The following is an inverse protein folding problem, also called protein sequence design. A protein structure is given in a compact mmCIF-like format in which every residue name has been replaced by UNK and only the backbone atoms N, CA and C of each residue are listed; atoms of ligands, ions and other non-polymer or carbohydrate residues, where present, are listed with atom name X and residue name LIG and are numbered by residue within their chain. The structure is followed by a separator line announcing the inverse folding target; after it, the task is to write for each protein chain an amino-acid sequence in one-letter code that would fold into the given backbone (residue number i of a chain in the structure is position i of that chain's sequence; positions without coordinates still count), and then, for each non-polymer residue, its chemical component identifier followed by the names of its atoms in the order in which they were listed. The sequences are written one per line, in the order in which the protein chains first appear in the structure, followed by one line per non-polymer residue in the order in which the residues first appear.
data_IF_757295282069
#
_entry.id   IF_757295282069
#
_cell.length_a   1.000
_cell.length_b   1.000
_cell.length_c   1.000
_cell.angle_alpha   90.00
_cell.angle_beta   90.00
_cell.angle_gamma   90.00
#
_symmetry.space_group_name_H-M   'P 1'
#
loop_
_entity.id
_entity.type
_entity.pdbx_description
1 polymer ?
#
# COMPACT_ATOMS: atom_id res chain seq x y z
N UNK A 1 29.83 28.48 -64.44
CA UNK A 1 30.11 28.30 -62.67
C UNK A 1 28.88 28.14 -62.13
N UNK A 2 28.44 26.94 -62.06
CA UNK A 2 27.12 26.08 -61.52
C UNK A 2 27.18 25.21 -60.40
N UNK A 3 26.64 26.21 -59.63
CA UNK A 3 26.68 25.41 -58.04
C UNK A 3 25.52 24.32 -57.69
N UNK A 4 25.97 23.49 -56.94
CA UNK A 4 24.69 22.44 -57.03
C UNK A 4 24.59 22.89 -55.38
N UNK A 5 23.18 22.94 -55.05
CA UNK A 5 22.70 22.82 -53.30
C UNK A 5 22.15 21.78 -53.44
N UNK A 6 22.94 20.30 -52.76
CA UNK A 6 22.64 19.35 -52.10
C UNK A 6 21.57 19.67 -50.72
N UNK A 7 20.26 19.72 -50.96
CA UNK A 7 19.20 19.66 -49.76
C UNK A 7 19.97 18.29 -48.41
N UNK A 8 20.13 18.50 -47.88
CA UNK A 8 20.26 17.15 -46.66
C UNK A 8 18.81 17.08 -46.12
N UNK A 9 17.84 16.44 -46.35
CA UNK A 9 16.61 15.55 -45.71
C UNK A 9 17.45 15.26 -44.01
N UNK A 10 16.84 15.74 -43.34
CA UNK A 10 17.15 15.49 -41.77
C UNK A 10 16.18 14.59 -41.63
N UNK A 11 16.58 13.17 -41.37
CA UNK A 11 15.39 12.57 -40.94
C UNK A 11 15.25 12.71 -39.36
N UNK A 12 14.25 12.95 -38.84
CA UNK A 12 13.82 13.16 -37.42
C UNK A 12 13.44 11.94 -36.73
N UNK A 13 14.63 11.05 -36.12
CA UNK A 13 13.98 9.81 -35.61
C UNK A 13 12.76 10.22 -34.81
N UNK A 14 12.02 9.21 -34.61
CA UNK A 14 10.79 8.76 -33.51
C UNK A 14 11.66 9.66 -32.05
N UNK A 15 10.82 10.51 -31.43
CA UNK A 15 11.62 10.62 -29.98
C UNK A 15 10.79 9.71 -29.12
N UNK A 16 12.14 9.25 -28.69
CA UNK A 16 11.93 8.09 -27.52
C UNK A 16 11.68 8.80 -26.24
N UNK A 17 10.93 8.33 -25.75
CA UNK A 17 10.73 9.11 -24.68
C UNK A 17 11.05 8.19 -23.73
N UNK A 18 12.56 9.36 -23.25
CA UNK A 18 13.58 8.80 -22.22
C UNK A 18 12.96 8.61 -21.26
N UNK A 19 12.92 7.48 -20.81
CA UNK A 19 12.08 7.31 -19.39
C UNK A 19 13.27 7.40 -18.43
N UNK A 20 13.19 8.57 -17.37
CA UNK A 20 13.50 9.03 -15.86
C UNK A 20 13.99 8.02 -15.00
N UNK A 21 15.02 6.99 -15.09
CA UNK A 21 15.23 5.76 -14.14
C UNK A 21 15.51 6.74 -12.45
N UNK A 22 15.50 7.71 -12.36
CA UNK A 22 15.30 8.42 -11.58
C UNK A 22 14.26 8.82 -10.62
N UNK A 23 13.15 8.64 -11.58
CA UNK A 23 11.77 8.92 -10.72
C UNK A 23 10.76 7.98 -10.04
N UNK A 24 10.05 8.22 -8.96
CA UNK A 24 9.65 7.25 -8.72
C UNK A 24 8.45 6.63 -9.84
N UNK A 25 8.13 5.14 -9.52
CA UNK A 25 6.81 4.93 -10.10
C UNK A 25 5.74 4.80 -9.20
N UNK A 26 4.70 5.40 -10.02
CA UNK A 26 2.77 5.30 -9.24
C UNK A 26 2.11 4.47 -9.76
N UNK A 27 1.46 3.52 -9.11
CA UNK A 27 0.59 2.76 -9.28
C UNK A 27 -0.95 3.22 -8.44
N UNK A 28 -1.76 3.03 -9.36
CA UNK A 28 -3.29 3.61 -8.58
C UNK A 28 -3.88 2.31 -8.02
N UNK A 29 -4.11 2.15 -6.95
CA UNK A 29 -4.77 1.14 -6.23
C UNK A 29 -5.99 1.00 -5.99
N UNK A 30 -6.96 2.17 -5.66
CA UNK A 30 -7.60 2.38 -5.50
C UNK A 30 -8.91 3.65 -6.03
N UNK A 31 -9.78 3.77 -6.44
CA UNK A 31 -10.68 5.18 -6.48
C UNK A 31 -11.81 5.03 -5.85
N UNK A 32 -12.47 6.35 -5.71
CA UNK A 32 -13.84 6.61 -5.46
C UNK A 32 -14.83 5.27 -5.52
N UNK A 33 -15.55 4.96 -4.52
CA UNK A 33 -16.64 3.85 -4.48
C UNK A 33 -18.28 4.39 -4.41
N UNK A 34 -18.84 3.19 -3.88
CA UNK A 34 -20.14 3.39 -3.15
C UNK A 34 -19.63 3.05 -1.72
N UNK A 35 -18.25 2.53 -1.80
CA UNK A 35 -17.87 3.09 0.05
C UNK A 35 -17.46 4.08 -0.01
N UNK A 36 -17.54 4.91 1.46
CA UNK A 36 -16.67 6.36 1.62
C UNK A 36 -15.09 5.56 1.33
N UNK A 37 -14.33 6.85 0.97
CA UNK A 37 -12.99 6.73 0.54
C UNK A 37 -12.74 7.55 -0.68
N UNK A 38 -11.77 8.10 -1.24
CA UNK A 38 -10.91 8.78 -2.05
C UNK A 38 -9.98 7.90 -2.92
N UNK A 39 -9.01 8.38 -3.61
CA UNK A 39 -8.19 7.58 -4.20
C UNK A 39 -6.98 7.29 -3.32
N UNK A 40 -6.68 6.01 -3.71
CA UNK A 40 -5.45 5.56 -3.11
C UNK A 40 -3.87 5.00 -4.27
N UNK A 41 -2.72 5.78 -4.08
CA UNK A 41 -1.84 5.29 -4.71
C UNK A 41 -0.71 5.12 -3.84
N UNK A 42 -0.48 3.74 -4.45
CA UNK A 42 1.21 3.17 -3.83
C UNK A 42 2.44 4.24 -4.99
N UNK A 43 3.24 4.29 -4.43
CA UNK A 43 4.45 5.03 -4.69
C UNK A 43 5.93 4.26 -4.53
N UNK A 44 6.96 3.64 -4.67
CA UNK A 44 7.74 3.05 -5.33
C UNK A 44 8.95 4.21 -5.14
N UNK A 45 9.78 4.55 -4.46
CA UNK A 45 10.82 5.14 -4.67
C UNK A 45 11.80 4.58 -5.84
N UNK A 46 12.37 5.31 -6.25
CA UNK A 46 13.92 4.68 -7.85
C UNK A 46 15.18 4.98 -6.75
N UNK A 47 16.11 5.87 -7.46
CA UNK A 47 17.38 6.04 -6.98
C UNK A 47 17.48 7.28 -6.31
N UNK A 48 17.20 8.02 -5.61
CA UNK A 48 16.55 9.17 -5.08
C UNK A 48 15.45 9.27 -4.43
N UNK A 49 15.65 10.05 -3.40
CA UNK A 49 14.72 10.09 -2.25
C UNK A 49 13.84 11.55 -2.97
N UNK A 50 12.31 11.01 -2.62
CA UNK A 50 11.54 12.18 -2.95
C UNK A 50 11.04 12.59 -1.64
N UNK A 51 10.50 14.10 -1.20
CA UNK A 51 8.69 14.20 -1.38
C UNK A 51 7.91 13.68 -1.80
N UNK A 52 6.79 13.42 -1.81
CA UNK A 52 6.06 13.12 -2.58
C UNK A 52 4.12 13.49 -1.54
N UNK A 53 3.64 14.28 -2.90
CA UNK A 53 2.17 14.68 -2.70
C UNK A 53 1.35 14.21 -3.47
N UNK A 54 0.35 13.32 -3.20
CA UNK A 54 -1.05 13.59 -3.59
C UNK A 54 -1.86 14.91 -3.73
N UNK A 55 -2.49 14.75 -4.52
CA UNK A 55 -2.81 16.18 -4.52
C UNK A 55 -4.34 15.86 -5.86
N UNK A 56 -5.34 17.01 -5.58
CA UNK A 56 -6.70 16.80 -6.55
C UNK A 56 -6.87 18.19 -6.68
N UNK A 57 -7.85 17.94 -7.42
CA UNK A 57 -8.45 18.80 -8.22
C UNK A 57 -9.29 20.05 -6.46
N UNK A 58 -9.62 19.59 -5.81
CA UNK A 58 -9.83 20.58 -4.96
C UNK A 58 -9.33 21.08 -4.03
N UNK A 59 -9.05 21.78 -3.08
CA UNK A 59 -8.98 23.12 -2.29
C UNK A 59 -9.20 23.06 -0.46
N UNK A 60 -7.87 23.18 0.15
CA UNK A 60 -6.41 22.95 -0.29
C UNK A 60 -6.20 21.89 -0.94
N UNK A 61 -5.17 21.89 -1.86
CA UNK A 61 -4.47 21.02 -2.55
C UNK A 61 -3.49 20.33 -1.60
N UNK A 62 -3.47 19.11 -1.62
CA UNK A 62 -1.97 18.26 -0.88
C UNK A 62 -2.96 17.25 -0.05
N UNK A 63 -3.64 16.28 -0.45
CA UNK A 63 -4.02 15.80 0.86
C UNK A 63 -4.05 14.77 1.32
N UNK A 64 -2.31 14.21 0.94
CA UNK A 64 -1.53 13.38 1.65
C UNK A 64 -0.34 13.07 1.21
N UNK A 65 0.75 13.46 1.75
CA UNK A 65 1.97 13.30 1.33
C UNK A 65 3.01 12.18 2.18
N UNK A 66 4.49 11.99 1.95
CA UNK A 66 5.74 11.17 2.19
C UNK A 66 6.51 11.32 1.66
N UNK A 67 7.93 10.77 2.55
CA UNK A 67 8.89 11.03 1.65
C UNK A 67 9.14 9.33 1.72
N UNK A 68 9.49 9.18 0.14
CA UNK A 68 10.13 8.10 -0.17
C UNK A 68 11.59 7.83 -0.13
N UNK A 69 11.98 6.95 0.02
CA UNK A 69 13.47 6.51 -0.15
C UNK A 69 13.64 5.32 -0.91
N UNK A 70 14.51 5.48 -1.83
CA UNK A 70 15.16 4.51 -2.67
C UNK A 70 14.63 3.61 -2.61
N UNK A 71 13.74 2.82 -3.14
CA UNK A 71 13.26 1.02 -3.14
C UNK A 71 11.75 1.45 -2.31
N UNK A 72 11.85 1.96 -1.35
CA UNK A 72 10.69 2.35 -0.37
C UNK A 72 9.41 2.29 -1.13
N UNK A 73 8.48 1.59 -1.14
CA UNK A 73 6.84 1.49 -1.36
C UNK A 73 6.13 2.36 0.00
N UNK A 74 5.97 3.76 -0.54
CA UNK A 74 4.41 3.77 0.97
C UNK A 74 3.10 4.29 -0.13
N UNK A 75 1.95 4.02 0.72
CA UNK A 75 0.40 4.62 0.22
C UNK A 75 0.07 5.58 0.50
N UNK A 76 -0.30 7.06 -0.10
CA UNK A 76 -1.20 8.00 -0.39
C UNK A 76 -2.28 7.94 -0.40
N UNK A 77 -3.24 8.71 0.23
CA UNK A 77 -4.35 8.58 0.06
C UNK A 77 -5.06 9.78 0.28
N UNK A 78 -6.33 9.76 -0.47
CA UNK A 78 -7.09 11.53 -0.30
C UNK A 78 -8.27 11.19 0.84
N UNK A 79 -8.76 12.36 1.24
CA UNK A 79 -9.87 12.13 2.13
C UNK A 79 -11.37 11.60 1.20
N UNK A 80 -12.24 11.62 1.81
CA UNK A 80 -13.89 10.98 1.35
C UNK A 80 -13.90 12.37 -0.06
N UNK A 81 -14.56 11.21 -1.22
CA UNK A 81 -15.22 12.06 -2.14
C UNK A 81 -16.11 12.37 -2.00
N UNK A 82 -17.06 13.52 -2.25
CA UNK A 82 -18.48 13.23 -2.06
C UNK A 82 -19.10 12.42 -2.94
N UNK A 83 -20.38 11.98 -3.02
CA UNK A 83 -21.65 11.32 -3.75
C UNK A 83 -21.35 12.28 -5.31
N UNK A 84 -21.19 11.89 -6.68
CA UNK A 84 -21.52 12.32 -7.72
C UNK A 84 -20.14 13.40 -8.02
N UNK A 85 -18.89 13.87 -7.34
CA UNK A 85 -17.42 14.24 -6.72
C UNK A 85 -16.88 13.69 -8.18
N UNK A 86 -16.68 14.68 -9.13
CA UNK A 86 -15.42 14.93 -10.02
C UNK A 86 -14.01 15.02 -9.20
N UNK A 87 -13.27 14.46 -9.24
CA UNK A 87 -11.61 14.65 -8.90
C UNK A 87 -11.14 14.10 -10.02
N UNK A 88 -9.80 15.10 -10.05
CA UNK A 88 -8.37 15.03 -10.43
C UNK A 88 -7.14 14.49 -10.08
N UNK A 89 -7.04 13.53 -9.92
CA UNK A 89 -5.93 13.02 -8.75
C UNK A 89 -4.36 13.26 -9.75
N UNK A 90 -3.77 13.91 -8.84
CA UNK A 90 -2.00 13.94 -9.31
C UNK A 90 -0.81 13.76 -8.63
N UNK A 91 -0.03 13.00 -8.92
CA UNK A 91 1.25 13.15 -7.53
C UNK A 91 2.68 14.46 -8.31
N UNK A 92 2.62 15.13 -7.28
CA UNK A 92 3.68 16.16 -6.70
C UNK A 92 5.09 15.66 -6.35
N UNK A 93 6.38 15.59 -7.24
CA UNK A 93 7.48 14.70 -6.67
C UNK A 93 8.08 16.10 -6.24
N UNK A 94 9.07 16.25 -4.96
CA UNK A 94 10.25 17.03 -5.29
C UNK A 94 11.50 16.12 -5.03
N UNK A 95 12.61 16.04 -5.88
CA UNK A 95 13.87 15.72 -5.16
C UNK A 95 14.10 16.11 -3.93
N UNK A 96 14.89 15.21 -2.72
CA UNK A 96 15.84 15.49 -1.80
C UNK A 96 17.25 15.22 -1.93
N UNK A 97 17.52 15.10 -2.50
CA UNK A 97 19.35 15.27 -3.36
C UNK A 97 19.72 16.79 -3.48
N UNK A 98 18.55 17.88 -3.39
CA UNK A 98 19.21 18.95 -3.77
C UNK A 98 19.53 19.16 -4.96
N UNK A 99 19.10 18.79 -6.26
CA UNK A 99 18.85 19.31 -7.76
C UNK A 99 17.61 20.17 -7.89
N UNK A 100 16.42 20.60 -6.71
CA UNK A 100 15.38 21.58 -6.67
C UNK A 100 14.70 20.74 -7.57
N UNK A 101 14.86 19.51 -8.54
CA UNK A 101 13.68 18.39 -9.48
C UNK A 101 12.72 18.56 -8.93
N UNK A 102 11.75 19.13 -9.80
CA UNK A 102 10.24 18.86 -9.39
C UNK A 102 9.63 18.37 -10.94
N UNK A 103 8.61 17.38 -10.20
CA UNK A 103 8.07 16.60 -11.57
C UNK A 103 6.18 16.84 -11.19
N UNK A 104 5.60 16.75 -11.53
CA UNK A 104 4.31 16.66 -12.14
C UNK A 104 4.14 15.27 -12.67
N UNK A 105 3.05 14.17 -12.48
CA UNK A 105 2.80 13.42 -13.03
C UNK A 105 1.06 13.29 -12.46
N UNK A 106 0.28 13.70 -13.82
CA UNK A 106 -0.97 14.70 -14.15
C UNK A 106 -1.75 12.87 -13.87
N UNK A 107 -1.21 11.45 -13.79
CA UNK A 107 -1.96 10.49 -13.97
C UNK A 107 -3.03 10.48 -14.54
N UNK A 108 -2.58 10.46 -16.33
CA UNK A 108 -2.98 10.30 -17.06
C UNK A 108 -4.28 9.43 -17.19
N UNK A 109 -5.40 9.87 -17.50
CA UNK A 109 -6.86 8.57 -17.83
C UNK A 109 -7.10 8.16 -16.05
N UNK A 110 -6.61 9.20 -15.12
CA UNK A 110 -7.30 8.47 -13.29
C UNK A 110 -8.13 9.85 -13.19
N UNK A 111 -8.78 9.91 -14.06
CA UNK A 111 -10.24 10.91 -13.36
C UNK A 111 -11.73 10.19 -13.18
N UNK A 112 -11.77 10.56 -11.68
CA UNK A 112 -12.82 9.47 -10.93
C UNK A 112 -14.04 10.73 -10.75
N UNK A 113 -14.98 9.84 -10.90
CA UNK A 113 -16.43 10.51 -10.44
C UNK A 113 -17.13 9.36 -9.48
N UNK A 114 -17.14 9.79 -8.40
CA UNK A 114 -18.14 8.73 -7.27
C UNK A 114 -19.19 8.43 -7.87
N UNK A 115 -19.54 7.12 -7.92
CA UNK A 115 -21.11 7.38 -8.19
C UNK A 115 -22.13 8.08 -7.78
N UNK A 116 -22.98 8.11 -8.04
CA UNK A 116 -24.17 8.41 -7.20
C UNK A 116 -24.66 7.96 -6.31
N UNK A 117 -25.28 8.78 -5.28
CA UNK A 117 -25.77 7.34 -3.78
C UNK A 117 -26.77 6.48 -3.94
N UNK A 118 -27.66 7.19 -5.10
CA UNK A 118 -28.66 6.28 -6.00
C UNK A 118 -28.34 5.40 -6.90
N UNK A 119 -27.72 5.26 -7.52
CA UNK A 119 -26.93 4.55 -7.88
C UNK A 119 -26.23 3.29 -7.30
N UNK A 120 -25.27 3.46 -5.91
CA UNK A 120 -24.93 2.77 -5.21
C UNK A 120 -26.28 1.93 -4.41
N UNK A 121 -27.37 2.79 -4.11
CA UNK A 121 -27.83 1.80 -3.06
C UNK A 121 -29.05 1.14 -4.49
N UNK A 122 -29.09 1.21 -5.25
CA UNK A 122 -29.64 0.03 -6.24
C UNK A 122 -29.20 -1.18 -6.87
N UNK A 123 -27.94 -1.28 -6.62
CA UNK A 123 -26.63 -2.41 -6.30
C UNK A 123 -26.75 -2.56 -5.15
N UNK A 124 -26.76 -1.91 -4.06
CA UNK A 124 -26.20 -2.25 -2.60
C UNK A 124 -27.40 -4.00 -2.36
N UNK A 125 -26.42 -5.53 -1.91
CA UNK A 125 -27.36 -6.40 -1.30
C UNK A 125 -28.72 -5.71 -0.91
N UNK A 126 -29.56 -6.76 -1.36
CA UNK A 126 -31.15 -6.29 -0.24
C UNK A 126 -30.73 -6.67 1.43
N UNK A 127 -30.66 -5.47 1.89
CA UNK A 127 -31.06 -5.89 3.64
C UNK A 127 -31.93 -6.14 4.29
N UNK A 128 -33.08 -6.98 3.44
CA UNK A 128 -34.07 -8.00 4.09
C UNK A 128 -33.42 -8.84 3.52
N UNK A 129 -33.57 -9.84 5.06
CA UNK A 129 -33.34 -11.15 4.73
C UNK A 129 -34.38 -11.73 4.28
N UNK A 130 -33.49 -12.31 3.19
CA UNK A 130 -34.99 -13.20 1.93
C UNK A 130 -34.84 -14.31 3.16
N UNK A 131 -35.58 -14.88 3.91
CA UNK A 131 -36.11 -16.13 4.20
C UNK A 131 -36.48 -17.37 2.88
N UNK A 132 -34.73 -17.40 2.92
CA UNK A 132 -34.88 -19.18 1.72
C UNK A 132 -35.81 -19.78 2.57
N UNK A 133 -36.97 -20.11 1.60
CA UNK A 133 -38.02 -21.20 1.74
C UNK A 133 -37.16 -22.26 2.14
N UNK A 134 -37.69 -23.07 2.98
CA UNK A 134 -36.81 -24.53 3.02
C UNK A 134 -36.83 -25.30 1.87
N UNK A 135 -35.70 -25.94 1.34
CA UNK A 135 -35.64 -26.53 -0.10
C UNK A 135 -36.02 -27.95 0.45
N UNK A 136 -37.31 -27.87 0.00
CA UNK A 136 -38.34 -29.61 0.30
C UNK A 136 -37.03 -30.19 -0.96
N UNK A 137 -36.54 -31.31 -0.02
CA UNK A 137 -35.43 -32.30 -0.61
C UNK A 137 -36.39 -33.37 -1.95
N UNK A 138 -35.53 -33.02 -3.62
CA UNK A 138 -35.85 -34.24 -4.37
C UNK A 138 -34.84 -34.89 -4.21
N UNK A 139 -34.64 -36.19 -3.74
CA UNK A 139 -34.01 -37.42 -4.15
C UNK A 139 -33.89 -37.92 -4.98
N UNK A 140 -33.92 -37.36 -6.05
CA UNK A 140 -33.69 -38.60 -7.51
C UNK A 140 -32.54 -39.26 -8.22
N UNK A 141 -32.60 -40.21 -7.80
CA UNK A 141 -31.67 -41.02 -8.20
C UNK A 141 -31.67 -41.23 -9.71
N UNK A 142 -30.92 -41.07 -10.33
CA UNK A 142 -30.87 -41.20 -11.77
C UNK A 142 -28.98 -41.86 -12.26
N UNK A 143 -28.83 -43.17 -12.42
CA UNK A 143 -28.05 -43.53 -13.01
C UNK A 143 -28.17 -43.57 -14.12
N UNK A 144 -27.62 -42.82 -15.05
CA UNK A 144 -27.34 -43.38 -16.51
C UNK A 144 -25.69 -43.12 -17.04
N UNK A 145 -25.35 -44.13 -18.07
CA UNK A 145 -24.28 -44.84 -18.49
C UNK A 145 -23.62 -43.70 -19.45
N UNK A 146 -22.36 -43.38 -19.24
CA UNK A 146 -21.38 -42.50 -20.14
C UNK A 146 -20.45 -43.17 -20.81
N UNK A 147 -19.96 -43.59 -22.26
CA UNK A 147 -19.09 -44.36 -22.94
C UNK A 147 -18.01 -43.58 -22.61
N UNK A 148 -16.43 -44.56 -22.96
CA UNK A 148 -15.18 -43.87 -22.70
C UNK A 148 -14.87 -43.58 -24.10
N UNK A 149 -14.43 -42.30 -24.24
CA UNK A 149 -13.75 -41.93 -25.58
C UNK A 149 -13.53 -40.40 -25.60
N UNK A 150 -12.90 -39.75 -25.42
CA UNK A 150 -12.83 -38.53 -25.88
C UNK A 150 -11.98 -37.38 -25.18
N UNK A 151 -10.53 -37.47 -25.02
CA UNK A 151 -9.83 -36.58 -24.51
C UNK A 151 -9.57 -35.17 -25.16
N UNK A 152 -10.85 -34.17 -24.96
CA UNK A 152 -10.80 -32.89 -25.28
C UNK A 152 -9.56 -32.45 -23.90
N UNK A 153 -8.51 -31.08 -24.18
CA UNK A 153 -8.06 -30.72 -22.91
C UNK A 153 -9.27 -29.89 -22.50
N UNK A 154 -10.27 -29.92 -21.16
CA UNK A 154 -11.01 -29.24 -21.10
C UNK A 154 -10.54 -27.95 -20.61
N UNK A 155 -11.62 -26.73 -20.27
CA UNK A 155 -11.24 -25.52 -19.67
C UNK A 155 -10.92 -26.36 -17.87
N UNK A 156 -10.14 -25.10 -17.79
CA UNK A 156 -9.85 -24.89 -15.81
C UNK A 156 -10.68 -25.75 -15.09
N UNK A 157 -10.09 -26.66 -14.67
CA UNK A 157 -10.63 -27.59 -13.48
C UNK A 157 -10.70 -25.86 -11.97
N UNK A 158 -12.19 -26.07 -11.51
CA UNK A 158 -11.98 -25.14 -10.04
C UNK A 158 -10.87 -25.55 -9.15
N UNK A 159 -10.33 -23.74 -8.95
CA UNK A 159 -9.21 -24.01 -8.22
C UNK A 159 -9.85 -24.22 -7.02
N UNK A 160 -8.81 -24.86 -6.25
CA UNK A 160 -9.60 -25.07 -5.01
C UNK A 160 -9.21 -23.95 -4.08
N UNK A 161 -9.83 -23.61 -2.89
CA UNK A 161 -9.53 -22.30 -2.05
C UNK A 161 -8.17 -22.68 -1.30
N UNK A 162 -7.28 -21.77 -0.93
CA UNK A 162 -6.06 -21.61 -0.64
C UNK A 162 -5.83 -20.20 -0.32
N UNK A 163 -5.15 -20.67 0.60
CA UNK A 163 -4.67 -19.42 2.01
C UNK A 163 -3.09 -20.04 2.11
N UNK A 164 -2.67 -18.61 2.18
CA UNK A 164 -1.41 -18.32 2.29
C UNK A 164 -0.62 -17.48 3.31
N UNK A 165 0.13 -17.15 4.29
CA UNK A 165 0.52 -16.39 4.84
C UNK A 165 2.44 -16.18 4.76
N UNK A 166 2.45 -14.70 4.21
CA UNK A 166 3.76 -14.53 4.20
C UNK A 166 4.10 -13.82 5.76
N UNK A 167 4.95 -14.60 6.01
CA UNK A 167 6.12 -13.96 7.71
C UNK A 167 7.53 -13.75 7.32
N UNK A 168 7.68 -12.71 7.80
CA UNK A 168 9.43 -12.59 7.31
C UNK A 168 10.22 -13.92 7.51
N UNK A 169 10.00 -15.19 7.91
CA UNK A 169 10.91 -16.10 8.30
C UNK A 169 10.51 -17.12 7.81
N UNK A 170 11.14 -18.14 6.91
CA UNK A 170 10.46 -19.15 6.67
C UNK A 170 10.18 -20.19 7.10
N UNK A 171 9.53 -21.25 6.43
CA UNK A 171 8.90 -22.25 6.79
C UNK A 171 8.36 -22.72 8.09
N UNK A 172 7.14 -23.04 7.93
CA UNK A 172 5.96 -22.47 8.90
C UNK A 172 6.13 -21.30 9.17
N UNK A 173 5.30 -20.16 9.12
CA UNK A 173 4.97 -19.08 9.44
C UNK A 173 5.37 -18.70 10.76
N UNK A 174 7.03 -18.93 11.61
CA UNK A 174 6.75 -18.59 12.87
C UNK A 174 6.70 -16.77 12.87
N UNK A 175 5.42 -16.48 13.60
CA UNK A 175 5.34 -15.06 13.70
C UNK A 175 5.14 -14.41 15.31
N UNK A 176 5.55 -13.77 15.40
CA UNK A 176 6.03 -12.86 16.91
C UNK A 176 4.78 -12.32 16.89
N UNK A 177 4.09 -12.70 18.53
CA UNK A 177 2.93 -11.75 18.81
C UNK A 177 3.20 -10.05 18.68
N UNK A 178 2.76 -9.69 17.97
CA UNK A 178 2.61 -7.81 17.86
C UNK A 178 3.13 -7.97 16.52
N UNK A 179 3.31 -8.88 15.96
CA UNK A 179 4.21 -8.83 14.04
C UNK A 179 2.60 -8.30 12.98
N UNK A 180 2.71 -7.78 11.96
CA UNK A 180 2.15 -7.55 10.82
C UNK A 180 2.25 -8.55 9.89
N UNK A 181 1.37 -9.49 9.95
CA UNK A 181 1.44 -10.46 8.52
C UNK A 181 0.12 -9.94 7.62
N UNK A 182 0.86 -10.41 6.32
CA UNK A 182 0.40 -10.30 4.92
C UNK A 182 -0.30 -11.61 4.38
N UNK A 183 -1.68 -11.61 4.62
CA UNK A 183 -2.93 -12.67 4.10
C UNK A 183 -3.07 -12.64 2.83
N UNK A 184 -2.90 -14.09 2.27
CA UNK A 184 -3.22 -13.89 0.95
C UNK A 184 -4.43 -15.35 1.10
N UNK A 185 -5.41 -14.94 0.76
CA UNK A 185 -6.43 -16.34 0.43
C UNK A 185 -7.11 -16.29 -0.72
N UNK A 186 -7.74 -17.35 -1.07
CA UNK A 186 -8.55 -17.34 -2.60
C UNK A 186 -9.51 -18.36 -2.18
N UNK A 187 -10.80 -18.57 -3.76
CA UNK A 187 -11.85 -19.70 -3.19
C UNK A 187 -13.47 -18.61 -2.86
N UNK A 188 -13.13 -17.28 -2.70
CA UNK A 188 -14.29 -16.78 -2.06
C UNK A 188 -15.48 -16.38 -3.27
N UNK A 189 -16.50 -15.50 -3.19
CA UNK A 189 -17.09 -14.84 -4.46
C UNK A 189 -17.16 -13.42 -4.81
N UNK A 190 -17.06 -12.87 -5.59
CA UNK A 190 -16.57 -11.59 -6.03
C UNK A 190 -16.77 -10.55 -4.87
N UNK A 191 -16.32 -9.72 -4.47
CA UNK A 191 -16.94 -8.60 -3.57
C UNK A 191 -17.39 -9.50 -2.26
N UNK A 192 -17.11 -10.54 -1.68
CA UNK A 192 -17.57 -11.57 -0.74
C UNK A 192 -16.65 -10.48 0.71
N UNK A 193 -17.18 -10.36 1.93
CA UNK A 193 -17.05 -9.62 2.91
C UNK A 193 -16.17 -11.18 3.65
N UNK A 194 -15.10 -11.43 3.76
CA UNK A 194 -14.10 -12.45 4.83
C UNK A 194 -13.55 -11.60 5.98
N UNK A 195 -13.98 -12.80 6.95
CA UNK A 195 -13.61 -12.62 8.36
C UNK A 195 -12.11 -13.00 8.75
N UNK A 196 -11.22 -12.45 9.16
CA UNK A 196 -9.89 -13.00 9.51
C UNK A 196 -9.83 -13.67 10.83
N UNK A 197 -9.57 -14.53 11.68
CA UNK A 197 -9.24 -14.98 12.83
C UNK A 197 -8.61 -16.21 13.47
N UNK A 198 -8.32 -16.14 14.47
CA UNK A 198 -7.43 -17.01 14.67
C UNK A 198 -8.33 -18.67 15.44
N UNK A 199 -7.96 -19.46 15.72
CA UNK A 199 -8.68 -20.66 16.40
C UNK A 199 -9.59 -20.86 17.21
N UNK A 200 -8.69 -19.99 18.28
CA UNK A 200 -9.43 -19.65 19.73
C UNK A 200 -10.65 -18.61 19.49
N UNK A 201 -10.98 -18.18 18.52
CA UNK A 201 -11.93 -17.18 17.81
C UNK A 201 -11.66 -15.69 18.12
N UNK A 202 -10.61 -15.14 18.04
CA UNK A 202 -10.02 -14.27 18.65
C UNK A 202 -9.85 -13.37 17.08
N UNK A 203 -10.60 -11.93 16.70
CA UNK A 203 -10.75 -11.52 15.63
C UNK A 203 -9.32 -10.75 15.50
N UNK A 204 -8.90 -11.19 13.94
CA UNK A 204 -7.96 -10.25 13.59
C UNK A 204 -8.55 -9.23 12.46
N UNK A 205 -9.41 -8.91 12.23
CA UNK A 205 -9.54 -8.08 11.16
C UNK A 205 -10.74 -8.99 9.85
N UNK A 206 -11.28 -7.89 9.27
CA UNK A 206 -11.99 -8.09 7.94
C UNK A 206 -11.30 -7.43 6.89
N UNK A 207 -11.87 -8.07 5.49
CA UNK A 207 -11.63 -7.60 4.14
C UNK A 207 -12.47 -8.18 3.07
N UNK A 208 -12.18 -7.58 1.83
CA UNK A 208 -13.31 -7.69 0.92
C UNK A 208 -12.78 -8.79 -0.39
N UNK A 209 -12.95 -9.78 -0.89
CA UNK A 209 -12.61 -10.56 -1.84
C UNK A 209 -12.86 -9.20 -3.03
N UNK A 210 -11.84 -9.78 -4.09
CA UNK A 210 -11.78 -8.83 -5.18
C UNK A 210 -12.84 -9.50 -6.02
N UNK A 211 -12.56 -9.09 -7.36
CA UNK A 211 -13.03 -9.67 -8.72
C UNK A 211 -12.76 -11.38 -8.67
N UNK A 212 -11.90 -11.79 -8.52
CA UNK A 212 -11.37 -12.76 -8.79
C UNK A 212 -11.47 -14.09 -7.90
N UNK A 213 -12.37 -13.41 -6.37
CA UNK A 213 -12.41 -13.88 -5.16
C UNK A 213 -10.99 -14.45 -4.74
N UNK A 214 -10.02 -13.39 -4.59
CA UNK A 214 -8.95 -13.24 -3.86
C UNK A 214 -8.97 -12.25 -2.83
N UNK A 215 -8.43 -12.59 -1.96
CA UNK A 215 -7.90 -11.54 -0.69
C UNK A 215 -6.68 -11.37 -0.48
N UNK A 216 -6.24 -10.24 -0.23
CA UNK A 216 -5.05 -9.86 0.40
C UNK A 216 -4.85 -8.91 1.04
N UNK A 217 -4.09 -9.04 2.79
CA UNK A 217 -4.62 -8.17 3.24
C UNK A 217 -3.80 -7.93 4.21
N UNK A 218 -3.23 -7.29 5.08
CA UNK A 218 -2.25 -7.23 6.28
C UNK A 218 -2.85 -7.20 7.48
N UNK A 219 -2.61 -8.15 8.59
CA UNK A 219 -3.41 -8.14 9.60
C UNK A 219 -2.29 -8.45 11.09
N UNK A 220 -2.64 -7.67 11.97
CA UNK A 220 -1.60 -7.84 13.31
C UNK A 220 -1.96 -8.71 14.19
N UNK A 221 -1.04 -9.82 14.74
CA UNK A 221 -1.05 -10.51 15.51
C UNK A 221 -1.07 -9.92 16.68
N UNK A 222 -2.03 -10.30 17.74
CA UNK A 222 -2.30 -9.34 19.16
C UNK A 222 -0.79 -9.83 20.03
N UNK A 223 -0.64 -8.82 20.52
CA UNK A 223 0.67 -8.80 21.58
C UNK A 223 0.67 -9.87 22.82
N UNK A 224 -1.08 -10.36 23.00
CA UNK A 224 -0.97 -11.25 24.08
C UNK A 224 -1.36 -12.46 23.99
N UNK A 225 -1.28 -12.52 22.30
CA UNK A 225 -1.39 -13.57 21.22
C UNK A 225 -0.35 -15.39 22.29
N UNK A 226 -1.02 -16.34 22.47
CA UNK A 226 -0.66 -17.28 23.23
C UNK A 226 0.28 -17.89 22.35
N UNK A 227 1.63 -17.99 22.69
CA UNK A 227 2.75 -18.74 21.91
C UNK A 227 2.78 -19.98 21.94
N UNK A 228 2.73 -20.58 20.78
CA UNK A 228 2.55 -22.21 20.00
C UNK A 228 1.86 -22.60 18.71
N UNK A 229 1.67 -23.50 18.96
CA UNK A 229 0.53 -23.80 16.84
C UNK A 229 -0.90 -23.44 17.16
N UNK A 230 -1.01 -22.38 16.34
CA UNK A 230 -2.42 -22.29 16.05
C UNK A 230 -3.04 -22.19 14.61
N UNK A 231 -4.52 -22.17 14.22
CA UNK A 231 -4.71 -21.78 12.37
C UNK A 231 -5.15 -20.16 12.46
N UNK A 232 -4.51 -19.68 11.57
CA UNK A 232 -5.77 -18.38 11.03
C UNK A 232 -6.76 -18.97 10.33
N UNK A 233 -8.12 -18.74 10.09
CA UNK A 233 -9.25 -19.15 9.56
C UNK A 233 -9.55 -17.88 9.19
N UNK A 234 -9.42 -18.22 7.46
CA UNK A 234 -10.59 -17.00 6.98
C UNK A 234 -11.85 -17.89 6.50
N UNK A 235 -12.85 -16.69 6.60
CA UNK A 235 -14.36 -17.11 6.37
C UNK A 235 -15.01 -16.01 5.47
N UNK A 236 -15.49 -16.58 4.74
CA UNK A 236 -16.37 -15.83 4.13
C UNK A 236 -17.84 -15.75 4.22
N UNK A 237 -18.45 -14.95 4.23
CA UNK A 237 -19.69 -14.59 4.90
C UNK A 237 -20.89 -15.09 3.57
N UNK A 238 -20.70 -15.26 2.61
CA UNK A 238 -21.67 -15.61 1.30
C UNK A 238 -21.55 -16.93 1.20
N UNK A 239 -20.52 -17.28 0.58
CA UNK A 239 -19.84 -18.87 0.29
C UNK A 239 -19.78 -19.72 1.50
N UNK A 240 -19.80 -19.24 2.71
CA UNK A 240 -19.56 -19.51 3.83
C UNK A 240 -17.91 -21.13 3.74
N UNK A 241 -17.08 -20.29 2.59
CA UNK A 241 -15.68 -21.13 2.82
C UNK A 241 -15.05 -20.59 3.52
N UNK A 242 -14.50 -21.62 4.68
CA UNK A 242 -13.64 -21.90 5.26
C UNK A 242 -11.98 -22.13 4.92
N UNK A 243 -10.92 -21.43 4.91
CA UNK A 243 -9.77 -21.88 4.80
C UNK A 243 -8.81 -21.12 6.07
N UNK A 244 -8.12 -22.16 5.79
CA UNK A 244 -7.41 -22.20 7.14
C UNK A 244 -5.82 -22.69 7.21
N UNK A 245 -4.97 -21.97 8.04
CA UNK A 245 -3.25 -22.13 7.40
C UNK A 245 -2.86 -22.56 9.31
N UNK A 246 -1.95 -23.33 9.42
CA UNK A 246 -1.12 -23.50 10.31
C UNK A 246 -0.25 -22.32 10.80
N UNK A 247 -0.19 -21.51 11.87
CA UNK A 247 1.00 -20.59 12.05
C UNK A 247 1.31 -21.09 13.42
N UNK A 248 2.80 -20.97 13.46
CA UNK A 248 3.14 -20.92 14.80
C UNK A 248 3.69 -19.69 15.54
N UNK A 249 3.07 -19.26 16.49
CA UNK A 249 2.98 -18.26 17.19
C UNK A 249 4.43 -18.23 18.39
N UNK A 250 5.48 -17.25 18.04
CA UNK A 250 6.76 -17.00 18.78
C UNK A 250 6.09 -16.40 20.21
N UNK A 251 6.24 -16.90 20.99
CA UNK A 251 6.22 -16.40 22.65
C UNK A 251 6.80 -15.01 22.89
N UNK A 252 6.04 -13.82 22.84
CA UNK A 252 6.80 -12.59 23.48
C UNK A 252 7.87 -12.98 24.08
N UNK A 253 9.04 -12.58 23.70
CA UNK A 253 10.41 -12.43 24.70
C UNK A 253 9.67 -12.14 25.60
N UNK A 254 10.33 -12.74 26.69
CA UNK A 254 9.91 -11.89 27.89
C UNK A 254 11.15 -10.97 27.23
N UNK A 255 11.14 -9.60 28.06
CA UNK A 255 12.03 -8.26 27.73
C UNK A 255 13.44 -8.70 28.29
N UNK A 256 14.33 -9.20 27.02
CA UNK A 256 15.17 -9.51 27.68
C UNK A 256 15.91 -8.85 28.66
N UNK A 257 15.32 -9.53 30.05
CA UNK A 257 16.42 -8.77 31.14
C UNK A 257 17.46 -8.54 30.47
N UNK A 258 17.99 -7.25 30.38
CA UNK A 258 19.07 -6.55 30.09
C UNK A 258 20.01 -6.56 31.05
N UNK A 259 20.54 -7.97 30.81
CA UNK A 259 21.57 -8.64 32.28
C UNK A 259 22.84 -7.58 32.58
N UNK A 260 21.66 -7.57 33.46
CA UNK A 260 22.38 -6.61 35.13
C UNK A 260 22.89 -7.33 35.38
N UNK A 261 24.48 -7.91 35.18
CA UNK A 261 25.49 -8.28 36.29
C UNK A 261 27.30 -7.74 35.17
N UNK A 262 27.38 -7.17 35.91
CA UNK A 262 28.60 -6.05 35.34
C UNK A 262 29.88 -7.32 35.01
N UNK A 263 30.62 -6.15 34.28
CA UNK A 263 31.91 -5.71 34.55
C UNK A 263 32.30 -4.59 33.55
N UNK A 264 32.61 -3.87 33.78
CA UNK A 264 33.45 -2.80 33.62
C UNK A 264 33.77 -1.17 33.91
N UNK A 265 33.64 -0.57 35.06
CA UNK A 265 34.03 0.69 34.90
C UNK A 265 34.67 2.23 34.43
N UNK A 266 35.02 2.26 32.88
CA UNK A 266 35.68 3.11 32.24
C UNK A 266 34.85 4.39 31.29
N UNK A 267 34.41 5.10 32.02
CA UNK A 267 33.84 6.45 31.02
C UNK A 267 33.71 7.65 32.22
N UNK A 268 34.59 7.75 33.25
CA UNK A 268 34.73 9.16 33.70
C UNK A 268 35.47 9.89 33.42
N UNK A 269 35.03 10.39 31.96
CA UNK A 269 35.80 11.62 31.27
C UNK A 269 35.27 11.92 29.88
N UNK A 270 34.46 12.59 29.93
CA UNK A 270 34.13 13.40 28.58
C UNK A 270 32.53 14.07 28.05
N UNK A 271 32.43 14.89 29.45
CA UNK A 271 30.78 15.64 28.89
C UNK A 271 31.79 17.12 29.36
N UNK A 272 33.07 17.45 29.19
CA UNK A 272 33.51 19.35 29.11
C UNK A 272 33.63 18.99 27.46
N UNK A 273 33.32 19.48 26.82
CA UNK A 273 33.74 20.45 25.66
C UNK A 273 32.83 19.98 24.48
N UNK A 274 31.44 20.67 24.41
CA UNK A 274 30.72 21.35 23.12
C UNK A 274 29.85 22.41 23.62
N UNK A 275 30.44 23.21 24.30
CA UNK A 275 29.99 24.62 24.53
C UNK A 275 30.71 26.02 23.71
N UNK A 276 31.72 25.61 22.54
CA UNK A 276 32.31 26.29 22.23
C UNK A 276 32.25 26.62 20.39
N UNK A 277 31.05 26.10 19.72
CA UNK A 277 30.63 26.68 18.69
C UNK A 277 29.70 27.68 18.59
N UNK A 278 28.75 28.23 19.19
CA UNK A 278 28.24 29.47 19.52
C UNK A 278 28.55 30.81 19.72
N UNK A 279 30.00 31.03 20.07
CA UNK A 279 29.91 32.25 20.33
C UNK A 279 30.68 33.03 19.49
N UNK A 280 31.24 32.24 18.25
CA UNK A 280 32.28 33.16 16.92
C UNK A 280 31.44 34.21 16.21
N UNK A 281 29.66 34.16 15.81
CA UNK A 281 29.06 34.67 14.69
C UNK A 281 28.61 36.05 15.50
N UNK A 282 28.58 36.27 16.65
CA UNK A 282 27.86 37.73 16.87
C UNK A 282 28.96 39.06 17.35
N UNK A 283 30.64 38.65 17.23
CA UNK A 283 31.35 39.80 16.74
C UNK A 283 31.68 40.05 15.60
N UNK A 284 31.31 39.47 14.47
CA UNK A 284 31.33 39.96 13.36
C UNK A 284 30.78 41.32 13.09
N UNK A 285 29.12 41.33 13.35
CA UNK A 285 27.89 42.13 13.00
C UNK A 285 28.36 43.34 13.90
N UNK A 286 29.12 43.62 15.12
CA UNK A 286 28.92 44.52 15.54
C UNK A 286 30.18 46.20 15.18
N UNK A 287 31.19 45.64 14.22
CA UNK A 287 32.30 46.01 13.37
C UNK A 287 31.49 46.62 12.44
N UNK A 288 30.71 46.87 11.87
CA UNK A 288 29.68 46.90 10.69
C UNK A 288 29.42 48.84 10.87
N UNK A 289 28.99 48.86 11.86
CA UNK A 289 28.04 50.14 12.43
C UNK A 289 29.28 51.37 12.53
N UNK A 290 30.38 51.26 12.76
CA UNK A 290 31.29 52.64 12.91
C UNK A 290 32.34 53.12 11.68
N UNK A 291 31.32 53.20 10.83
CA UNK A 291 32.48 54.06 9.51
C UNK A 291 31.41 55.68 9.43
N UNK A 292 31.68 56.41 9.87
CA UNK A 292 31.07 57.52 9.26
C UNK A 292 31.32 57.89 8.15
N UNK A 293 30.46 58.88 7.79
CA UNK A 293 30.81 59.43 6.43
C UNK A 293 31.89 60.42 6.23
N UNK A 294 32.71 59.85 5.32
CA UNK A 294 33.82 61.48 4.56
C UNK A 294 32.86 62.38 3.44
N UNK A 295 32.75 63.23 3.59
CA UNK A 295 32.15 64.73 3.15
C UNK A 295 33.39 64.67 2.38
N UNK A 296 33.28 65.08 1.08
CA UNK A 296 34.08 65.73 0.04
C UNK A 296 33.10 67.14 -0.37
N UNK A 297 33.96 68.78 -0.49
CA UNK A 297 33.41 69.02 -0.90
C UNK A 297 33.53 69.56 -2.40
#
# INVERSE_FOLDING_TARGET
MGGLITLGSATAGPALAVDDPTRPVVQVTQGPSCRPGGVAVEVTGATVPYEVVLATTRAPGGEDRARVEPGQTVRLTTGDVAWGERIDSRVLFTALDGSGATAVDELEGYEFTRPAEEDCAAIAPPTAAATVPPAVGSSGAGTDDVPPGGVLPGPDAPTRPAISVAASSGSSPGVAAGEVVTVTASGFAAGEDVVLRLADGTALGSSVADIDGLVVTEVTIPAGARAGSTSLVVVGAVTETTVAVELRIAGAGSPADRGGDAVWPLAVAGVAVVAAAGGLALSALRRRAARPPSGSA
#
